data_IF_797234517985
#
_entry.id   IF_797234517985
#
_cell.length_a   1.000
_cell.length_b   1.000
_cell.length_c   1.000
_cell.angle_alpha   90.00
_cell.angle_beta   90.00
_cell.angle_gamma   90.00
#
_symmetry.space_group_name_H-M   'P 1'
#
loop_
_entity.id
_entity.type
_entity.pdbx_description
1 polymer ?
#
# COMPACT_ATOMS: atom_id res chain seq x y z
N UNK A 1 5.49 2.77 20.64
CA UNK A 1 5.96 2.45 19.20
C UNK A 1 4.12 1.22 18.71
N UNK A 2 3.06 1.89 18.78
CA UNK A 2 1.81 0.73 18.67
C UNK A 2 2.43 0.01 17.30
N UNK A 3 2.25 -1.43 18.03
CA UNK A 3 2.95 -2.40 16.99
C UNK A 3 1.79 -2.20 15.79
N UNK A 4 1.64 -2.33 14.46
CA UNK A 4 0.99 -2.49 13.31
C UNK A 4 0.44 -3.63 13.36
N UNK A 5 -0.52 -4.09 14.00
CA UNK A 5 -1.20 -5.44 13.63
C UNK A 5 -1.98 -5.33 12.84
N UNK A 6 -1.74 -6.55 12.00
CA UNK A 6 -2.17 -7.30 11.14
C UNK A 6 -3.56 -8.33 11.11
N UNK A 7 -4.52 -7.78 10.97
CA UNK A 7 -5.36 -8.94 11.52
C UNK A 7 -5.68 -9.77 10.30
N UNK A 8 -4.66 -10.81 9.77
CA UNK A 8 -4.47 -11.41 8.68
C UNK A 8 -6.16 -12.24 8.55
N UNK A 9 -6.80 -12.79 9.50
CA UNK A 9 -7.87 -13.40 9.12
C UNK A 9 -9.37 -12.04 8.35
N UNK A 10 -9.23 -11.21 8.83
CA UNK A 10 -10.02 -9.85 8.24
C UNK A 10 -9.94 -9.71 7.24
N UNK A 11 -8.20 -9.49 6.45
CA UNK A 11 -8.20 -9.16 5.06
C UNK A 11 -7.90 -10.51 4.54
N UNK A 12 -8.58 -11.41 4.86
CA UNK A 12 -8.80 -12.40 3.65
C UNK A 12 -9.13 -12.02 2.12
N UNK A 13 -9.98 -11.03 2.58
CA UNK A 13 -10.77 -11.05 1.03
C UNK A 13 -10.46 -9.43 0.36
N UNK A 14 -10.27 -9.48 -1.25
CA UNK A 14 -10.24 -8.20 -1.80
C UNK A 14 -10.43 -6.90 -1.47
N UNK A 15 -11.91 -6.59 -0.87
CA UNK A 15 -12.39 -5.57 -0.75
C UNK A 15 -11.66 -5.30 1.05
N UNK A 16 -11.70 -5.99 1.84
CA UNK A 16 -10.62 -5.46 2.97
C UNK A 16 -9.38 -5.02 3.00
N UNK A 17 -8.64 -5.87 1.90
CA UNK A 17 -7.32 -5.22 1.42
C UNK A 17 -6.98 -3.98 1.11
N UNK A 18 -8.53 -3.82 -0.12
CA UNK A 18 -8.45 -2.04 -0.91
C UNK A 18 -8.98 -1.70 0.52
N UNK A 19 -9.63 -1.51 1.60
CA UNK A 19 -10.04 -0.56 2.52
C UNK A 19 -8.87 -0.61 3.30
N UNK A 20 -8.17 -1.51 3.62
CA UNK A 20 -6.72 -1.39 4.47
C UNK A 20 -5.89 -0.70 3.83
N UNK A 21 -5.61 -0.45 2.55
CA UNK A 21 -4.52 0.06 1.57
C UNK A 21 -5.27 1.40 1.66
N UNK A 22 -6.15 1.81 1.21
CA UNK A 22 -6.68 3.34 1.30
C UNK A 22 -6.47 4.01 2.47
N UNK A 23 -6.84 3.39 3.87
CA UNK A 23 -6.32 4.12 5.26
C UNK A 23 -4.87 4.24 5.13
N UNK A 24 -4.12 3.49 5.23
CA UNK A 24 -2.97 3.38 5.18
C UNK A 24 -1.92 4.11 4.25
N UNK A 25 -2.87 4.37 2.65
CA UNK A 25 -1.33 4.70 1.85
C UNK A 25 -2.23 5.89 1.45
N UNK A 26 -3.43 6.10 1.82
CA UNK A 26 -4.22 7.72 1.34
C UNK A 26 -4.33 8.08 2.78
N UNK A 27 -3.55 8.91 2.98
CA UNK A 27 -3.68 9.78 4.29
C UNK A 27 -4.65 10.71 4.15
N UNK A 28 -5.29 11.46 2.90
CA UNK A 28 -5.64 12.50 2.68
C UNK A 28 -7.24 12.18 2.20
N UNK A 29 -7.63 10.94 2.37
CA UNK A 29 -8.90 10.28 1.33
C UNK A 29 -7.89 9.51 0.10
N UNK A 30 -8.90 9.07 -0.13
CA UNK A 30 -9.16 8.09 -1.68
C UNK A 30 -9.74 9.39 -2.72
N UNK A 31 -9.27 10.01 -2.91
CA UNK A 31 -9.96 10.59 -4.71
C UNK A 31 -8.94 10.93 -5.62
N UNK A 32 -9.39 11.63 -6.42
CA UNK A 32 -8.56 12.20 -7.64
C UNK A 32 -7.16 12.62 -7.64
N UNK A 33 -6.13 12.10 -8.29
CA UNK A 33 -4.58 13.09 -7.73
C UNK A 33 -4.69 14.50 -8.46
N UNK A 34 -5.31 14.31 -9.32
CA UNK A 34 -5.38 16.15 -10.12
C UNK A 34 -6.37 17.15 -9.40
N UNK A 35 -7.53 17.12 -8.85
CA UNK A 35 -8.25 17.72 -8.74
C UNK A 35 -8.71 17.57 -7.05
N UNK A 36 -8.51 16.43 -6.60
CA UNK A 36 -8.67 15.90 -4.61
C UNK A 36 -9.94 15.73 -4.66
N UNK A 37 -10.88 15.86 -5.41
CA UNK A 37 -12.25 15.43 -4.98
C UNK A 37 -12.30 14.22 -5.13
N UNK A 38 -13.40 13.61 -3.86
CA UNK A 38 -13.50 12.49 -3.21
C UNK A 38 -13.55 11.53 -4.59
N UNK A 39 -13.65 10.18 -4.63
CA UNK A 39 -14.03 8.89 -5.29
C UNK A 39 -15.40 8.86 -5.58
N UNK A 40 -16.19 9.55 -4.31
CA UNK A 40 -17.92 9.68 -4.57
C UNK A 40 -18.08 10.18 -5.89
N UNK A 41 -17.10 11.03 -6.02
CA UNK A 41 -17.01 12.34 -7.50
C UNK A 41 -16.56 11.42 -8.43
N UNK A 42 -15.93 10.35 -8.94
CA UNK A 42 -15.50 9.79 -9.92
C UNK A 42 -17.05 8.35 -10.07
N UNK A 43 -16.76 8.27 -11.50
CA UNK A 43 -17.27 6.63 -11.81
C UNK A 43 -16.51 5.58 -12.25
N UNK A 44 -16.28 4.22 -11.65
CA UNK A 44 -15.94 2.94 -12.12
C UNK A 44 -15.78 3.31 -14.13
N UNK A 45 -14.77 3.09 -14.38
CA UNK A 45 -14.42 3.19 -16.18
C UNK A 45 -14.28 2.01 -16.44
N UNK A 46 -12.83 1.17 -15.61
CA UNK A 46 -12.92 -0.44 -16.31
C UNK A 46 -12.33 -1.56 -14.77
N UNK A 47 -11.92 -2.94 -15.13
CA UNK A 47 -11.62 -3.66 -13.96
C UNK A 47 -9.71 -3.69 -14.80
N UNK A 48 -8.85 -3.49 -13.96
CA UNK A 48 -7.67 -4.11 -14.66
C UNK A 48 -6.98 -5.60 -14.54
N UNK A 49 -6.89 -6.31 -15.50
CA UNK A 49 -6.95 -7.77 -15.72
C UNK A 49 -5.54 -8.35 -14.62
N UNK A 50 -5.10 -7.96 -14.45
CA UNK A 50 -3.93 -8.22 -13.58
C UNK A 50 -3.69 -7.98 -12.63
N UNK A 51 -4.05 -6.46 -11.57
CA UNK A 51 -3.57 -6.38 -10.60
C UNK A 51 -5.08 -6.56 -10.00
N UNK A 52 -6.33 -7.10 -10.88
CA UNK A 52 -7.57 -6.74 -10.25
C UNK A 52 -8.16 -5.30 -9.75
N UNK A 53 -7.33 -4.13 -9.75
CA UNK A 53 -8.14 -2.70 -9.79
C UNK A 53 -9.27 -2.68 -10.09
N UNK A 54 -10.17 -1.79 -9.91
CA UNK A 54 -10.90 -0.18 -10.22
C UNK A 54 -10.19 0.72 -10.55
N UNK A 55 -10.29 1.08 -11.80
CA UNK A 55 -10.12 2.45 -12.49
C UNK A 55 -11.29 3.21 -12.51
N UNK A 56 -11.05 4.73 -11.69
CA UNK A 56 -11.65 5.59 -11.57
C UNK A 56 -11.71 6.66 -12.95
N UNK A 57 -12.57 7.37 -13.04
CA UNK A 57 -12.43 8.42 -14.05
C UNK A 57 -13.17 9.48 -12.81
N UNK A 58 -12.70 10.41 -12.81
CA UNK A 58 -12.97 11.49 -12.78
C UNK A 58 -14.56 12.39 -13.04
N UNK A 59 -15.16 13.02 -12.27
CA UNK A 59 -15.77 13.37 -12.78
C UNK A 59 -15.81 14.78 -13.26
N UNK A 60 -15.30 15.60 -12.58
CA UNK A 60 -14.79 17.16 -13.01
C UNK A 60 -13.48 17.04 -14.11
N UNK A 61 -12.49 16.53 -13.99
CA UNK A 61 -11.50 16.68 -14.82
C UNK A 61 -10.94 15.70 -15.54
N UNK A 62 -11.81 14.74 -15.40
CA UNK A 62 -11.87 13.26 -16.12
C UNK A 62 -10.64 12.32 -16.58
N UNK A 63 -9.49 12.97 -15.56
CA UNK A 63 -8.26 12.08 -14.73
C UNK A 63 -8.75 10.39 -14.40
N UNK A 64 -8.12 9.66 -15.14
CA UNK A 64 -8.22 7.60 -14.53
C UNK A 64 -7.30 8.09 -13.74
N UNK A 65 -7.59 7.03 -12.57
CA UNK A 65 -6.86 6.72 -11.45
C UNK A 65 -7.15 5.59 -10.81
N UNK A 66 -6.32 4.89 -9.98
CA UNK A 66 -6.83 3.74 -8.87
C UNK A 66 -6.16 3.75 -8.00
N UNK A 67 -6.38 3.05 -7.06
CA UNK A 67 -6.01 2.55 -5.71
C UNK A 67 -4.72 3.02 -5.43
N UNK A 68 -3.64 2.68 -6.77
CA UNK A 68 -2.18 3.21 -6.54
C UNK A 68 -1.56 3.94 -6.68
N UNK A 69 -2.57 5.09 -7.61
CA UNK A 69 -2.38 6.14 -7.72
C UNK A 69 -1.51 7.29 -7.22
N UNK A 70 -0.37 7.36 -7.01
CA UNK A 70 0.53 8.25 -6.13
C UNK A 70 0.70 7.44 -4.80
N UNK A 71 0.90 5.99 -5.35
CA UNK A 71 1.79 5.31 -3.99
C UNK A 71 3.04 4.68 -4.20
N UNK A 72 3.62 4.08 -3.48
CA UNK A 72 5.04 3.31 -4.07
C UNK A 72 4.66 2.02 -5.23
N UNK A 73 3.29 1.48 -4.94
CA UNK A 73 2.46 0.56 -5.90
C UNK A 73 2.20 0.98 -7.12
N UNK A 74 1.96 2.24 -7.64
CA UNK A 74 1.75 3.09 -8.92
C UNK A 74 3.03 1.87 -9.85
N UNK A 75 2.42 1.84 -11.06
CA UNK A 75 2.82 1.23 -11.86
C UNK A 75 2.83 -0.64 -11.35
N UNK A 76 2.55 -0.92 -10.77
CA UNK A 76 2.99 -2.43 -10.41
C UNK A 76 1.62 -2.90 -10.87
N UNK A 77 1.92 -4.73 -11.31
CA UNK A 77 1.00 -5.14 -11.33
C UNK A 77 0.44 -6.47 -9.93
N UNK A 78 0.08 -5.51 -9.01
CA UNK A 78 -0.14 -6.46 -7.57
C UNK A 78 -1.81 -6.37 -7.19
N UNK A 79 -1.98 -7.10 -6.93
CA UNK A 79 -3.55 -7.40 -6.02
C UNK A 79 -3.55 -6.71 -5.21
N UNK A 80 -4.80 -6.20 -4.44
CA UNK A 80 -4.59 -5.80 -3.33
C UNK A 80 -4.13 -6.47 -1.85
N UNK A 81 -4.27 -7.81 -2.03
CA UNK A 81 -3.73 -8.64 -1.10
C UNK A 81 -2.54 -9.25 -1.31
N UNK A 82 -1.81 -8.87 -2.35
CA UNK A 82 -0.34 -9.55 -2.76
C UNK A 82 0.56 -7.77 -2.25
N UNK A 83 -0.34 -6.76 -2.27
CA UNK A 83 0.50 -5.35 -1.50
C UNK A 83 0.43 -5.65 -0.16
N UNK A 84 -0.89 -5.88 0.30
CA UNK A 84 -0.69 -5.78 2.57
C UNK A 84 -0.23 -7.08 2.72
N UNK A 85 0.01 -8.13 1.77
CA UNK A 85 0.99 -9.41 2.06
C UNK A 85 2.59 -9.00 2.30
N UNK A 86 2.69 -8.17 1.08
CA UNK A 86 3.84 -7.46 0.92
C UNK A 86 4.14 -6.75 1.63
N UNK A 87 3.30 -6.11 2.08
CA UNK A 87 4.03 -4.68 2.99
C UNK A 87 3.59 -5.67 4.66
N UNK A 88 2.98 -6.22 4.93
CA UNK A 88 3.15 -7.14 6.53
C UNK A 88 4.14 -7.67 6.45
N UNK A 89 4.89 -8.46 5.55
CA UNK A 89 5.98 -9.26 5.24
C UNK A 89 7.48 -8.37 5.32
N UNK A 90 7.42 -7.16 4.79
CA UNK A 90 8.43 -6.20 4.65
C UNK A 90 8.67 -5.65 6.09
N UNK A 91 7.63 -5.59 6.35
CA UNK A 91 7.68 -4.87 8.17
C UNK A 91 7.70 -5.93 9.40
N UNK A 92 7.66 -7.35 8.86
CA UNK A 92 7.94 -8.35 10.10
C UNK A 92 9.77 -8.54 9.59
N UNK A 93 10.26 -8.16 8.62
CA UNK A 93 11.81 -8.62 8.15
C UNK A 93 12.06 -9.71 7.39
N UNK A 94 10.72 -10.07 6.77
CA UNK A 94 10.62 -11.64 6.06
C UNK A 94 12.01 -11.50 4.77
N UNK A 95 12.91 -11.83 4.76
CA UNK A 95 13.57 -12.11 3.31
C UNK A 95 12.92 -11.95 2.24
N UNK A 96 13.26 -11.08 1.06
CA UNK A 96 12.75 -11.37 -0.22
C UNK A 96 12.93 -12.10 -0.75
N UNK A 97 13.40 -12.97 -1.25
CA UNK A 97 13.27 -14.20 -1.29
C UNK A 97 11.80 -15.05 -1.21
N UNK A 98 12.07 -14.97 0.49
CA UNK A 98 10.43 -15.74 0.74
C UNK A 98 9.43 -15.05 0.14
N UNK A 99 9.19 -13.40 0.01
CA UNK A 99 8.40 -12.98 0.05
C UNK A 99 7.76 -12.97 -1.93
N UNK A 100 8.78 -13.61 -3.06
CA UNK A 100 9.24 -13.60 -3.79
C UNK A 100 8.21 -14.53 -4.52
N UNK A 101 8.98 -16.14 -3.58
CA UNK A 101 8.31 -16.93 -3.28
C UNK A 101 6.74 -17.41 -3.41
N UNK A 102 6.16 -17.04 -1.98
CA UNK A 102 5.13 -17.20 -1.35
C UNK A 102 4.50 -16.12 -2.31
N UNK A 103 4.18 -15.40 -2.83
CA UNK A 103 3.23 -14.21 -3.51
C UNK A 103 3.43 -14.58 -4.96
N UNK A 104 4.38 -14.83 -4.99
CA UNK A 104 4.41 -15.03 -6.80
C UNK A 104 5.01 -13.92 -7.69
N UNK A 105 5.49 -12.89 -6.99
CA UNK A 105 6.03 -11.67 -7.31
C UNK A 105 7.72 -12.07 -8.29
N UNK A 106 7.90 -11.63 -9.02
CA UNK A 106 9.80 -11.06 -9.05
C UNK A 106 10.07 -10.91 -8.24
N UNK A 107 11.58 -11.67 -7.35
CA UNK A 107 12.54 -11.17 -6.45
C UNK A 107 12.55 -9.70 -7.01
N UNK A 108 13.31 -9.26 -8.09
CA UNK A 108 13.54 -7.25 -8.47
C UNK A 108 12.05 -6.73 -7.40
N UNK A 109 10.98 -6.95 -8.16
CA UNK A 109 9.95 -5.97 -7.93
C UNK A 109 10.02 -6.29 -6.09
N UNK A 110 9.89 -7.36 -5.83
CA UNK A 110 9.85 -7.29 -4.22
C UNK A 110 10.93 -6.83 -3.64
N UNK A 111 12.44 -6.41 -4.20
CA UNK A 111 13.28 -6.05 -3.65
C UNK A 111 13.15 -4.64 -3.66
N UNK A 112 12.77 -4.23 -4.45
CA UNK A 112 12.43 -2.41 -5.51
C UNK A 112 11.53 -1.79 -4.05
N UNK A 113 10.11 -2.42 -4.16
CA UNK A 113 9.05 -2.50 -3.71
C UNK A 113 9.36 -1.92 -2.20
N UNK A 114 10.13 -3.19 -1.29
CA UNK A 114 10.85 -3.08 -0.09
C UNK A 114 11.69 -1.37 0.16
N UNK A 115 13.19 -1.52 -0.78
CA UNK A 115 13.67 0.05 -0.66
C UNK A 115 12.76 0.93 -0.78
N UNK A 116 11.51 1.03 -1.64
CA UNK A 116 10.87 2.41 -1.76
C UNK A 116 9.97 2.33 -0.65
N UNK A 117 9.33 1.58 0.13
CA UNK A 117 8.65 1.22 1.22
C UNK A 117 9.59 1.50 2.91
N UNK A 118 10.66 1.27 2.51
CA UNK A 118 11.79 1.81 3.63
C UNK A 118 11.99 3.56 3.63
N UNK A 119 12.62 3.43 2.31
CA UNK A 119 12.51 5.20 1.99
C UNK A 119 11.36 5.91 2.72
N UNK A 120 10.26 5.35 2.16
CA UNK A 120 8.98 6.25 2.78
C UNK A 120 8.83 6.42 4.55
N UNK A 121 9.55 5.04 4.88
CA UNK A 121 9.08 4.70 6.26
C UNK A 121 10.68 5.65 6.80
N UNK A 122 11.27 5.62 6.22
CA UNK A 122 12.69 7.03 6.79
C UNK A 122 12.12 8.49 6.70
N UNK A 123 11.52 8.45 5.54
CA UNK A 123 10.91 10.38 5.70
C UNK A 123 9.80 10.42 6.58
N UNK A 124 9.12 9.73 6.97
CA UNK A 124 8.00 9.81 8.02
C UNK A 124 8.95 9.45 9.49
N UNK A 125 9.97 9.44 9.79
CA UNK A 125 10.68 8.86 10.97
C UNK A 125 10.59 10.46 11.67
N UNK A 126 10.49 10.32 13.11
CA UNK A 126 10.44 11.75 13.76
C UNK A 126 11.89 11.76 14.38
N UNK A 127 11.99 12.52 14.23
CA UNK A 127 13.53 13.25 14.51
C UNK A 127 13.71 13.49 16.02
N UNK A 128 12.18 12.85 17.16
CA UNK A 128 12.27 12.77 18.53
C UNK A 128 12.73 11.53 18.63
N UNK A 129 13.81 11.46 19.53
CA UNK A 129 14.72 10.07 19.52
C UNK A 129 13.47 9.61 20.77
N UNK A 130 13.72 7.83 20.77
CA UNK A 130 12.88 7.21 21.38
C UNK A 130 13.61 7.78 23.15
N UNK A 131 12.39 7.64 24.28
CA UNK A 131 13.06 7.76 25.24
C UNK A 131 13.39 6.47 25.73
N UNK A 132 14.51 6.34 25.96
CA UNK A 132 15.15 5.63 26.51
C UNK A 132 15.42 5.49 27.94
N UNK A 133 14.28 4.78 28.52
CA UNK A 133 14.38 4.74 29.73
C UNK A 133 15.03 3.50 30.84
N UNK A 134 15.78 2.63 30.72
CA UNK A 134 15.88 1.62 31.13
C UNK A 134 17.17 0.82 30.17
N UNK A 135 18.37 1.04 30.84
CA UNK A 135 19.49 0.30 30.33
C UNK A 135 19.73 -1.37 31.04
N UNK A 136 19.76 -2.31 29.74
CA UNK A 136 19.75 -3.58 30.76
C UNK A 136 20.89 -3.59 32.03
N UNK A 137 20.78 -4.23 32.88
CA UNK A 137 21.70 -4.02 34.02
C UNK A 137 22.22 -5.73 34.34
#
# INVERSE_FOLDING_TARGET
MEIMEFPITDLLDKENCTQWLIEHFHPHGFGCPVCHIGVDQAREFRTTKRSQLTVYRCQNCQAAYNLYTGTVFQQHHLTPMQVVLLVRGVLKGEPATILSAELGINYQTVLKLRHDLQANAQQLQPDTPLLDDETET
#
